data_IF_193629249850
#
_entry.id   IF_193629249850
#
_cell.length_a   1.000
_cell.length_b   1.000
_cell.length_c   1.000
_cell.angle_alpha   90.00
_cell.angle_beta   90.00
_cell.angle_gamma   90.00
#
_symmetry.space_group_name_H-M   'P 1'
#
loop_
_entity.id
_entity.type
_entity.pdbx_description
1 polymer ?
#
# COMPACT_ATOMS: atom_id res chain seq x y z
N UNK A 1 -22.00 -5.99 -18.03
CA UNK A 1 -21.69 -7.12 -17.11
C UNK A 1 -22.18 -6.53 -15.95
N UNK A 2 -22.57 -7.58 -14.81
CA UNK A 2 -23.07 -6.62 -13.36
C UNK A 2 -21.69 -7.42 -12.44
N UNK A 3 -21.64 -5.77 -11.95
CA UNK A 3 -20.05 -5.69 -11.00
C UNK A 3 -20.85 -5.00 -9.94
N UNK A 4 -19.69 -5.09 -8.47
CA UNK A 4 -20.23 -5.17 -7.42
C UNK A 4 -18.90 -3.82 -7.37
N UNK A 5 -19.77 -3.04 -6.64
CA UNK A 5 -18.76 -2.02 -5.63
C UNK A 5 -18.99 -2.26 -4.21
N UNK A 6 -19.55 -1.10 -3.22
CA UNK A 6 -20.68 -0.68 -2.33
C UNK A 6 -22.17 -0.96 -2.67
N UNK A 7 -22.42 -0.90 -3.68
CA UNK A 7 -23.69 -1.55 -4.17
C UNK A 7 -23.61 -2.26 -5.94
N UNK A 8 -24.22 -3.26 -6.00
CA UNK A 8 -24.82 -3.52 -7.49
C UNK A 8 -25.02 -2.48 -8.81
N UNK A 9 -23.47 -2.74 -9.79
CA UNK A 9 -24.14 -1.77 -10.74
C UNK A 9 -24.04 -2.24 -11.94
N UNK A 10 -24.34 -2.18 -13.43
CA UNK A 10 -24.15 -2.87 -14.50
C UNK A 10 -23.27 -1.92 -15.30
N UNK A 11 -21.97 -2.59 -15.85
CA UNK A 11 -21.28 -1.92 -17.00
C UNK A 11 -21.58 -2.40 -18.37
N UNK A 12 -21.30 -1.14 -19.31
CA UNK A 12 -21.61 -1.71 -20.45
C UNK A 12 -20.78 -1.11 -21.95
N UNK A 13 -20.50 -1.33 -22.84
CA UNK A 13 -19.92 -0.52 -23.71
C UNK A 13 -21.26 -0.05 -24.86
N UNK A 14 -21.21 1.51 -24.81
CA UNK A 14 -22.23 2.20 -25.95
C UNK A 14 -21.15 3.19 -26.82
N UNK A 15 -21.24 2.64 -28.56
CA UNK A 15 -19.90 2.84 -29.07
C UNK A 15 -19.14 2.87 -28.91
N UNK A 16 -18.33 1.94 -28.25
CA UNK A 16 -16.68 1.71 -27.65
C UNK A 16 -16.41 2.49 -26.68
N UNK A 17 -17.56 2.98 -25.87
CA UNK A 17 -17.33 3.74 -24.50
C UNK A 17 -17.59 2.56 -23.44
N UNK A 18 -16.96 3.11 -22.59
CA UNK A 18 -17.28 2.60 -21.39
C UNK A 18 -18.66 3.29 -20.28
N UNK A 19 -19.42 2.28 -20.33
CA UNK A 19 -20.79 3.03 -19.64
C UNK A 19 -21.66 2.24 -18.49
N UNK A 20 -21.24 3.25 -17.06
CA UNK A 20 -21.40 2.66 -15.88
C UNK A 20 -22.80 3.07 -15.43
N UNK A 21 -23.39 2.02 -15.15
CA UNK A 21 -25.20 2.26 -14.93
C UNK A 21 -25.44 2.08 -13.26
N UNK A 22 -25.19 3.03 -12.71
CA UNK A 22 -25.55 3.25 -11.54
C UNK A 22 -26.54 3.28 -10.53
N UNK A 23 -27.64 2.61 -10.30
CA UNK A 23 -28.88 2.49 -9.38
C UNK A 23 -28.76 3.51 -8.39
N UNK A 24 -29.59 4.99 -7.71
CA UNK A 24 -29.18 5.55 -6.79
C UNK A 24 -31.12 6.07 -6.40
N UNK A 25 -30.96 6.14 -4.92
CA UNK A 25 -32.19 6.78 -4.69
C UNK A 25 -32.29 8.76 -5.10
N UNK A 26 -33.13 8.96 -5.16
CA UNK A 26 -33.63 9.94 -6.07
C UNK A 26 -34.41 11.29 -4.54
N UNK A 27 -32.91 11.10 -3.88
CA UNK A 27 -33.05 12.19 -2.64
C UNK A 27 -32.97 13.98 -3.09
N UNK A 28 -33.92 14.64 -2.12
CA UNK A 28 -34.47 15.99 -2.38
C UNK A 28 -32.90 17.28 -1.85
N UNK A 29 -32.12 16.71 -0.37
CA UNK A 29 -31.17 17.39 -0.18
C UNK A 29 -30.26 16.60 0.40
N UNK A 30 -28.49 16.67 0.68
CA UNK A 30 -27.48 16.10 1.04
C UNK A 30 -27.86 15.52 2.42
N UNK A 31 -28.49 16.32 3.30
CA UNK A 31 -29.11 15.65 4.57
C UNK A 31 -30.22 14.19 4.70
N UNK A 32 -30.26 13.95 3.09
CA UNK A 32 -31.64 12.85 3.27
C UNK A 32 -30.54 12.07 2.65
N UNK A 33 -29.72 11.64 2.39
CA UNK A 33 -28.54 10.90 1.95
C UNK A 33 -28.96 9.34 2.36
N UNK A 34 -29.16 8.10 1.63
CA UNK A 34 -29.37 6.84 2.17
C UNK A 34 -28.23 6.00 2.07
N UNK A 35 -27.94 6.16 0.62
CA UNK A 35 -26.58 5.10 0.26
C UNK A 35 -25.36 6.15 -0.19
N UNK A 36 -24.44 5.65 -0.25
CA UNK A 36 -23.30 6.49 -0.70
C UNK A 36 -23.32 6.58 -1.85
N UNK A 37 -24.07 6.11 -2.98
CA UNK A 37 -23.89 6.65 -4.21
C UNK A 37 -25.25 7.66 -4.50
N UNK A 38 -26.24 7.91 -3.42
CA UNK A 38 -26.94 9.18 -3.28
C UNK A 38 -26.39 10.43 -3.51
N UNK A 39 -24.71 10.60 -3.01
CA UNK A 39 -24.34 11.60 -3.14
C UNK A 39 -23.65 12.07 -4.61
N UNK A 40 -23.56 11.35 -5.37
CA UNK A 40 -22.94 11.20 -6.52
C UNK A 40 -23.53 12.74 -7.45
N UNK A 41 -25.09 12.92 -7.74
CA UNK A 41 -25.55 14.05 -7.99
C UNK A 41 -25.18 15.30 -7.45
N UNK A 42 -25.12 15.35 -6.01
CA UNK A 42 -24.82 16.79 -5.89
C UNK A 42 -23.31 17.09 -5.37
N UNK A 43 -22.25 16.20 -5.76
CA UNK A 43 -20.94 16.02 -5.98
C UNK A 43 -20.84 16.98 -7.11
N UNK A 44 -21.33 16.05 -7.99
CA UNK A 44 -21.48 16.59 -9.55
C UNK A 44 -22.01 18.23 -9.85
N UNK A 45 -23.01 18.48 -9.29
CA UNK A 45 -23.63 19.78 -9.01
C UNK A 45 -22.66 20.25 -8.05
N UNK A 46 -21.59 20.36 -7.56
CA UNK A 46 -21.20 21.46 -6.74
C UNK A 46 -20.31 21.06 -7.63
N UNK A 47 -19.66 20.11 -7.96
CA UNK A 47 -18.39 20.56 -8.69
C UNK A 47 -18.61 21.48 -10.02
N UNK A 48 -19.97 21.44 -10.96
CA UNK A 48 -20.41 21.89 -12.00
C UNK A 48 -20.87 23.60 -11.64
N UNK A 49 -20.73 24.08 -10.42
CA UNK A 49 -21.25 25.33 -9.96
C UNK A 49 -19.63 26.15 -9.75
N UNK A 50 -18.46 25.31 -9.44
CA UNK A 50 -17.89 25.61 -8.46
C UNK A 50 -16.74 25.96 -9.36
N UNK A 51 -16.20 24.81 -10.33
CA UNK A 51 -15.16 24.59 -11.43
C UNK A 51 -15.25 25.38 -12.39
N UNK A 52 -13.95 26.60 -12.73
CA UNK A 52 -14.44 26.94 -13.66
C UNK A 52 -14.04 26.28 -14.94
N UNK A 53 -13.87 26.83 -16.27
CA UNK A 53 -13.65 26.29 -17.60
C UNK A 53 -12.20 26.04 -17.74
N UNK A 54 -11.42 27.34 -16.88
CA UNK A 54 -10.02 26.95 -17.08
C UNK A 54 -9.30 25.98 -15.99
N UNK A 55 -9.77 25.56 -14.60
CA UNK A 55 -9.72 24.77 -13.74
C UNK A 55 -9.82 23.17 -14.56
N UNK A 56 -10.52 22.96 -15.44
CA UNK A 56 -10.94 21.87 -15.45
C UNK A 56 -9.42 21.13 -16.17
N UNK A 57 -8.87 22.28 -17.06
CA UNK A 57 -7.52 21.53 -17.74
C UNK A 57 -6.50 21.34 -16.57
N UNK A 58 -6.78 22.63 -15.54
CA UNK A 58 -5.87 22.01 -14.16
C UNK A 58 -6.05 20.97 -13.29
N UNK A 59 -7.30 20.32 -13.37
CA UNK A 59 -7.44 19.25 -12.47
C UNK A 59 -6.97 18.15 -13.63
N UNK A 60 -7.23 18.27 -15.29
CA UNK A 60 -6.17 17.15 -16.27
C UNK A 60 -4.94 17.05 -15.95
N UNK A 61 -4.40 17.88 -15.81
CA UNK A 61 -2.92 18.17 -15.05
C UNK A 61 -2.53 17.46 -14.05
N UNK A 62 -3.13 18.03 -13.02
CA UNK A 62 -3.24 17.06 -11.35
C UNK A 62 -3.36 15.77 -12.22
N UNK A 63 -4.32 15.06 -12.74
CA UNK A 63 -4.75 13.52 -12.72
C UNK A 63 -3.60 12.86 -13.40
N UNK A 64 -3.03 13.69 -14.40
CA UNK A 64 -1.90 13.15 -15.46
C UNK A 64 -0.79 12.95 -14.56
N UNK A 65 -0.05 14.17 -13.54
CA UNK A 65 1.07 14.60 -12.73
C UNK A 65 0.24 12.66 -11.94
N UNK A 66 -0.33 12.69 -11.65
CA UNK A 66 -0.83 11.67 -10.27
C UNK A 66 -0.63 10.28 -10.79
N UNK A 67 -1.07 10.47 -12.36
CA UNK A 67 -1.33 8.72 -12.94
C UNK A 67 0.49 8.38 -13.13
N UNK A 68 1.18 9.23 -13.74
CA UNK A 68 2.53 9.23 -13.41
C UNK A 68 3.59 8.72 -12.57
N UNK A 69 2.81 8.59 -11.45
CA UNK A 69 3.59 8.33 -10.56
C UNK A 69 3.02 7.20 -9.16
N UNK A 70 1.86 6.49 -10.38
CA UNK A 70 0.99 5.69 -9.23
C UNK A 70 0.11 6.00 -8.26
N UNK A 71 -0.33 7.67 -8.08
CA UNK A 71 -0.95 8.03 -7.05
C UNK A 71 -2.29 7.93 -7.61
N UNK A 72 -2.85 8.07 -8.75
CA UNK A 72 -4.21 8.08 -8.82
C UNK A 72 -5.35 7.25 -8.89
N UNK A 73 -6.03 7.43 -8.19
CA UNK A 73 -7.13 6.17 -7.68
C UNK A 73 -7.20 5.97 -6.23
N UNK A 74 -8.53 6.06 -5.94
CA UNK A 74 -8.88 5.79 -4.24
C UNK A 74 -9.21 4.45 -3.82
N UNK A 75 -9.30 3.48 -4.59
CA UNK A 75 -9.02 2.05 -4.77
C UNK A 75 -8.28 1.13 -3.65
N UNK A 76 -8.42 0.01 -2.81
CA UNK A 76 -7.74 -0.23 -1.81
C UNK A 76 -6.11 -0.79 -2.40
N UNK A 77 -6.14 -0.98 -3.55
CA UNK A 77 -4.88 -1.08 -4.55
C UNK A 77 -3.79 0.39 -4.43
N UNK A 78 -4.47 1.10 -4.78
CA UNK A 78 -4.04 2.42 -4.88
C UNK A 78 -3.67 3.53 -3.48
N UNK A 79 -4.62 3.25 -3.33
CA UNK A 79 -4.69 4.18 -1.59
C UNK A 79 -4.54 5.69 -2.07
N UNK A 80 -4.91 6.17 -3.29
CA UNK A 80 -4.08 7.64 -3.90
C UNK A 80 -5.14 8.89 -3.41
N UNK A 81 -5.41 9.30 -4.67
CA UNK A 81 -6.26 10.18 -5.01
C UNK A 81 -7.06 9.82 -6.01
N UNK A 82 -8.48 10.01 -5.45
CA UNK A 82 -9.90 9.96 -6.29
C UNK A 82 -10.10 11.29 -7.12
N UNK A 83 -10.76 10.71 -8.05
CA UNK A 83 -11.16 12.13 -9.10
C UNK A 83 -12.19 12.90 -8.44
N UNK A 84 -12.91 13.15 -7.82
CA UNK A 84 -13.52 13.74 -6.97
C UNK A 84 -12.37 14.55 -5.98
N UNK A 85 -11.86 14.00 -5.21
CA UNK A 85 -10.58 14.53 -4.52
C UNK A 85 -9.76 15.92 -5.17
N UNK A 86 -9.29 15.52 -6.99
CA UNK A 86 -8.69 16.10 -7.42
C UNK A 86 -9.19 17.32 -7.66
N UNK A 87 -10.82 17.30 -8.25
CA UNK A 87 -11.14 18.41 -8.39
C UNK A 87 -11.85 19.22 -7.11
N UNK A 88 -12.08 18.79 -6.06
CA UNK A 88 -11.97 19.72 -4.81
C UNK A 88 -10.52 20.19 -3.98
N UNK A 89 -9.84 20.31 -4.36
CA UNK A 89 -8.16 20.49 -4.69
C UNK A 89 -7.90 21.51 -5.80
N UNK A 90 -8.08 21.30 -6.36
CA UNK A 90 -8.13 22.55 -7.67
C UNK A 90 -9.22 23.58 -7.00
N UNK A 91 -10.69 23.20 -6.40
CA UNK A 91 -11.39 24.51 -6.13
C UNK A 91 -10.65 25.11 -5.37
N UNK A 92 -10.14 24.27 -4.00
CA UNK A 92 -9.31 25.05 -2.70
C UNK A 92 -8.45 25.75 -3.26
N UNK A 93 -7.28 25.05 -4.43
CA UNK A 93 -6.43 25.96 -4.92
C UNK A 93 -5.87 26.88 -5.81
N UNK A 94 -6.94 27.19 -6.81
CA UNK A 94 -7.47 27.65 -7.96
C UNK A 94 -6.50 26.77 -8.88
N UNK A 95 -5.12 26.12 -8.92
CA UNK A 95 -4.56 26.13 -9.80
C UNK A 95 -3.75 24.67 -9.79
N UNK A 96 -3.07 23.88 -10.58
CA UNK A 96 -2.35 23.08 -10.05
C UNK A 96 -0.59 23.24 -9.61
N UNK A 97 -0.18 24.63 -9.77
CA UNK A 97 0.73 24.88 -9.51
C UNK A 97 0.52 25.39 -8.20
N UNK A 98 -0.43 26.13 -8.09
CA UNK A 98 -0.81 26.51 -6.43
C UNK A 98 -1.24 25.59 -5.09
N UNK A 99 -1.58 24.43 -5.85
CA UNK A 99 -1.82 23.49 -5.35
C UNK A 99 -0.57 22.62 -4.64
N UNK A 100 0.37 22.37 -5.74
CA UNK A 100 1.48 22.31 -5.30
C UNK A 100 2.08 23.24 -3.98
N UNK A 101 2.19 24.53 -4.29
CA UNK A 101 3.01 25.10 -3.79
C UNK A 101 2.33 24.66 -2.02
N UNK A 102 1.04 25.13 -1.80
CA UNK A 102 0.03 24.86 -0.70
C UNK A 102 0.76 23.15 -0.27
N UNK A 103 0.98 22.05 -1.01
CA UNK A 103 0.94 20.73 -0.83
C UNK A 103 2.42 20.43 -0.11
N UNK A 104 3.00 21.43 -0.03
CA UNK A 104 4.94 21.49 0.43
C UNK A 104 4.43 21.83 1.39
N UNK A 105 3.67 22.64 2.16
CA UNK A 105 3.25 23.26 3.65
C UNK A 105 2.30 22.03 4.39
N UNK A 106 1.59 20.81 3.62
CA UNK A 106 1.20 20.37 4.51
C UNK A 106 1.91 19.38 5.41
N UNK A 107 1.02 19.03 6.65
CA UNK A 107 1.47 17.94 7.68
C UNK A 107 0.79 16.96 7.83
N UNK A 108 1.16 15.92 7.98
CA UNK A 108 0.48 14.98 8.04
C UNK A 108 -0.12 14.78 9.47
N UNK A 109 -1.54 14.07 9.59
CA UNK A 109 -2.57 14.47 10.63
C UNK A 109 -2.74 15.74 10.98
N UNK A 110 -2.27 16.63 10.23
CA UNK A 110 -2.79 18.14 11.23
C UNK A 110 -3.19 18.98 10.11
N UNK A 111 -3.57 18.95 8.57
CA UNK A 111 -3.76 19.49 7.55
C UNK A 111 -5.01 19.29 7.25
N UNK A 112 -5.91 20.32 7.33
CA UNK A 112 -7.26 19.92 7.14
C UNK A 112 -8.25 20.80 6.25
N UNK A 113 -8.72 20.76 5.12
CA UNK A 113 -8.91 21.66 4.13
C UNK A 113 -10.18 21.71 3.97
N UNK A 114 -10.90 22.63 4.77
CA UNK A 114 -12.46 23.00 4.23
C UNK A 114 -12.60 24.03 3.52
N UNK A 115 -13.08 24.15 2.66
CA UNK A 115 -13.52 24.79 1.24
C UNK A 115 -15.01 25.65 2.04
N UNK A 116 -15.91 24.97 2.70
CA UNK A 116 -17.38 25.54 2.86
C UNK A 116 -17.09 26.35 4.28
N UNK A 117 -15.95 26.23 4.89
CA UNK A 117 -15.55 26.75 6.78
C UNK A 117 -16.84 26.07 7.64
N UNK A 118 -17.24 24.83 7.26
CA UNK A 118 -18.14 24.09 8.31
C UNK A 118 -17.42 23.72 9.61
N UNK A 119 -16.43 23.50 9.78
CA UNK A 119 -15.49 23.92 11.08
C UNK A 119 -14.98 25.04 12.03
N UNK A 120 -15.72 25.56 12.77
CA UNK A 120 -15.23 26.90 13.42
C UNK A 120 -13.84 26.68 13.58
N UNK A 121 -12.68 26.14 13.48
CA UNK A 121 -10.87 25.56 13.94
C UNK A 121 -10.63 24.58 13.34
N UNK A 122 -9.39 24.35 12.45
CA UNK A 122 -8.38 22.91 12.19
C UNK A 122 -8.76 21.93 13.07
N UNK A 123 -8.73 22.34 14.35
CA UNK A 123 -8.44 21.51 15.59
C UNK A 123 -9.85 20.22 15.43
N UNK A 124 -10.55 21.04 15.42
CA UNK A 124 -12.45 20.83 15.78
C UNK A 124 -12.36 19.61 13.96
N UNK A 125 -12.15 20.01 12.95
CA UNK A 125 -12.15 19.33 11.95
C UNK A 125 -10.99 18.44 12.43
N UNK A 126 -9.47 18.11 12.52
CA UNK A 126 -8.48 17.37 13.23
C UNK A 126 -8.92 15.91 13.40
N UNK A 127 -10.37 16.94 15.13
CA UNK A 127 -11.07 15.99 16.27
C UNK A 127 -11.55 14.67 15.08
N UNK A 128 -12.23 15.52 14.44
CA UNK A 128 -13.54 14.90 13.85
C UNK A 128 -12.82 13.62 12.64
N UNK A 129 -12.13 13.86 11.99
CA UNK A 129 -11.41 12.56 11.26
C UNK A 129 -9.69 12.11 11.54
N UNK A 130 -10.07 11.69 12.62
CA UNK A 130 -8.81 11.09 13.20
C UNK A 130 -7.68 10.29 12.64
N UNK A 131 -6.58 10.08 12.79
CA UNK A 131 -5.75 9.25 11.54
C UNK A 131 -5.77 9.20 10.30
N UNK A 132 -6.62 10.34 9.53
CA UNK A 132 -5.93 10.51 7.86
C UNK A 132 -4.95 11.50 7.98
N UNK A 133 -4.31 11.07 7.00
CA UNK A 133 -2.77 11.53 6.18
C UNK A 133 -3.45 12.74 5.80
N UNK A 134 -3.94 13.16 5.09
CA UNK A 134 -4.85 14.48 4.78
C UNK A 134 -6.64 14.50 5.30
N UNK A 135 -7.04 15.61 5.51
CA UNK A 135 -8.24 15.81 5.07
C UNK A 135 -8.42 16.87 4.69
N UNK A 136 -10.03 16.22 3.86
CA UNK A 136 -10.39 17.48 3.09
C UNK A 136 -11.63 17.39 2.86
N UNK A 137 -12.25 18.19 3.67
CA UNK A 137 -14.18 17.82 4.24
C UNK A 137 -14.89 18.23 2.94
N UNK A 138 -15.63 17.04 2.67
CA UNK A 138 -16.66 17.20 1.63
C UNK A 138 -17.60 18.13 1.59
N UNK A 139 -17.87 18.89 0.65
CA UNK A 139 -18.83 20.31 0.91
C UNK A 139 -20.58 19.67 0.78
N UNK A 140 -20.20 18.46 0.37
CA UNK A 140 -21.72 18.27 0.51
C UNK A 140 -22.31 17.21 1.51
N UNK A 141 -21.22 16.75 2.03
CA UNK A 141 -21.25 15.97 3.56
C UNK A 141 -20.61 16.38 4.64
N UNK A 142 -20.71 17.42 5.39
CA UNK A 142 -19.31 17.99 6.13
C UNK A 142 -18.58 16.85 7.02
N UNK A 143 -19.65 15.60 7.44
CA UNK A 143 -19.36 14.54 8.46
C UNK A 143 -18.09 13.56 7.38
N UNK A 144 -17.82 13.80 6.12
CA UNK A 144 -16.97 13.13 5.31
C UNK A 144 -15.66 13.25 5.26
N UNK A 145 -14.75 12.69 5.39
CA UNK A 145 -13.67 13.03 4.16
C UNK A 145 -12.83 12.63 2.99
N UNK A 146 -13.15 13.42 2.22
CA UNK A 146 -12.56 13.37 0.56
C UNK A 146 -11.46 12.66 0.24
N UNK A 147 -10.62 12.73 1.34
CA UNK A 147 -9.25 12.18 0.97
C UNK A 147 -9.25 10.67 2.37
N UNK A 148 -10.25 10.47 2.62
CA UNK A 148 -9.91 8.71 3.87
C UNK A 148 -9.40 8.07 2.81
N UNK A 149 -9.40 7.85 1.88
CA UNK A 149 -8.15 6.44 0.80
C UNK A 149 -7.25 6.88 0.80
N UNK A 150 -6.59 8.26 1.08
CA UNK A 150 -4.84 8.55 0.89
C UNK A 150 -4.03 8.32 2.03
N UNK A 151 -3.51 6.81 1.28
CA UNK A 151 -2.04 6.73 2.64
C UNK A 151 -1.39 7.48 3.01
N UNK A 152 -0.59 7.40 4.31
CA UNK A 152 0.24 8.32 4.82
C UNK A 152 1.52 8.16 3.54
N UNK A 153 2.12 6.91 2.99
CA UNK A 153 2.73 6.60 2.10
C UNK A 153 2.51 7.52 0.69
N UNK A 154 1.38 7.25 0.13
CA UNK A 154 1.10 8.75 -0.79
C UNK A 154 0.91 9.62 -0.83
N UNK A 155 0.40 10.22 0.51
CA UNK A 155 0.40 11.79 0.83
C UNK A 155 1.95 12.10 1.19
N UNK A 156 2.92 11.20 1.51
CA UNK A 156 4.43 11.65 1.92
C UNK A 156 4.68 11.68 0.41
N UNK A 157 4.83 10.95 -0.66
CA UNK A 157 5.32 10.89 -2.19
C UNK A 157 4.96 12.20 -2.67
N UNK A 158 3.43 12.51 -2.54
CA UNK A 158 2.64 13.34 -3.50
C UNK A 158 3.42 15.07 -2.80
N UNK A 159 3.88 15.27 -1.26
CA UNK A 159 4.06 16.45 -0.95
C UNK A 159 5.80 16.20 -1.88
N UNK A 160 6.81 14.97 -1.48
CA UNK A 160 7.75 15.17 -1.75
C UNK A 160 7.95 15.32 -3.45
N UNK A 161 7.29 14.87 -3.97
CA UNK A 161 7.35 15.62 -5.62
C UNK A 161 6.99 17.09 -5.89
N UNK A 162 6.05 17.35 -5.03
CA UNK A 162 5.53 19.04 -5.60
C UNK A 162 6.63 19.56 -5.10
N UNK A 163 7.43 19.67 -4.07
CA UNK A 163 8.64 20.17 -3.78
C UNK A 163 9.54 20.04 -4.65
N UNK A 164 9.65 19.08 -5.13
CA UNK A 164 10.89 18.58 -6.49
C UNK A 164 10.37 19.51 -7.56
N UNK A 165 9.48 19.05 -8.22
CA UNK A 165 8.83 19.82 -9.42
C UNK A 165 8.27 21.01 -9.36
N UNK A 166 8.34 21.80 -8.01
CA UNK A 166 8.48 23.37 -8.12
C UNK A 166 10.01 23.98 -8.09
N UNK A 167 10.51 22.76 -7.64
CA UNK A 167 12.28 23.55 -7.88
C UNK A 167 13.03 22.83 -9.46
N UNK A 168 12.18 21.92 -10.03
CA UNK A 168 13.30 21.29 -11.15
C UNK A 168 12.01 20.93 -11.61
N UNK A 169 11.21 21.59 -12.22
CA UNK A 169 9.99 21.46 -13.20
C UNK A 169 10.44 20.91 -14.60
N UNK A 170 10.00 20.01 -14.99
CA UNK A 170 10.05 19.09 -16.09
C UNK A 170 8.93 18.56 -16.79
N UNK A 171 9.08 18.31 -18.22
CA UNK A 171 7.85 17.21 -18.38
C UNK A 171 8.00 16.04 -17.97
N UNK A 172 9.25 15.02 -17.60
CA UNK A 172 8.99 13.72 -17.38
C UNK A 172 7.98 13.51 -15.69
N UNK A 173 8.19 14.14 -14.92
CA UNK A 173 6.40 14.13 -13.92
C UNK A 173 5.74 13.62 -14.65
N UNK A 174 5.39 13.72 -15.78
CA UNK A 174 4.01 13.95 -16.36
C UNK A 174 3.97 12.38 -16.94
N UNK A 175 4.56 11.86 -17.21
CA UNK A 175 4.99 10.61 -18.43
C UNK A 175 5.70 9.39 -17.44
N UNK A 176 5.58 8.20 -17.77
CA UNK A 176 6.17 7.39 -17.20
C UNK A 176 6.89 6.92 -18.75
N UNK A 177 8.34 6.82 -18.93
CA UNK A 177 9.58 7.16 -19.59
C UNK A 177 10.05 6.04 -19.90
N UNK A 178 10.05 5.12 -18.78
CA UNK A 178 10.55 3.31 -18.87
C UNK A 178 9.53 2.44 -19.36
N UNK A 179 9.75 1.98 -20.81
CA UNK A 179 9.64 0.87 -21.59
C UNK A 179 9.56 0.00 -20.75
N UNK A 180 8.96 -0.73 -19.87
CA UNK A 180 9.26 -1.51 -19.40
C UNK A 180 9.67 -3.26 -19.94
N UNK A 181 10.48 -3.85 -19.87
CA UNK A 181 10.91 -5.17 -20.26
C UNK A 181 9.96 -6.22 -20.07
N UNK A 182 9.05 -6.50 -21.73
CA UNK A 182 7.84 -7.41 -21.08
C UNK A 182 8.12 -8.92 -21.23
N UNK A 183 9.74 -8.90 -21.40
CA UNK A 183 9.92 -10.81 -21.18
C UNK A 183 10.21 -11.22 -20.04
N UNK A 184 9.58 -11.81 -19.51
CA UNK A 184 9.71 -12.49 -18.27
C UNK A 184 11.45 -12.88 -17.85
N UNK A 185 11.73 -13.42 -19.01
CA UNK A 185 13.09 -14.40 -18.85
C UNK A 185 14.12 -13.50 -18.96
N UNK A 186 13.95 -12.25 -19.30
CA UNK A 186 15.00 -11.43 -19.30
C UNK A 186 15.45 -10.39 -17.78
N UNK A 187 13.85 -11.14 -16.64
CA UNK A 187 14.20 -10.62 -15.13
C UNK A 187 14.85 -11.42 -14.76
N UNK A 188 14.69 -13.15 -15.08
CA UNK A 188 15.53 -14.13 -14.27
C UNK A 188 16.89 -13.95 -13.89
N UNK A 189 17.85 -13.56 -14.91
CA UNK A 189 19.23 -13.14 -14.53
C UNK A 189 19.50 -12.27 -13.03
N UNK A 190 18.47 -10.76 -13.80
CA UNK A 190 18.52 -10.00 -12.45
C UNK A 190 18.18 -10.53 -10.92
N UNK A 191 17.13 -11.31 -10.98
CA UNK A 191 16.26 -12.10 -10.00
C UNK A 191 17.82 -12.69 -9.00
N UNK A 192 18.34 -14.07 -9.48
CA UNK A 192 18.71 -14.36 -9.55
C UNK A 192 20.34 -14.10 -8.77
N UNK A 193 21.11 -13.32 -10.01
CA UNK A 193 22.00 -12.77 -9.47
C UNK A 193 21.92 -11.74 -8.07
N UNK A 194 20.72 -10.92 -7.71
CA UNK A 194 20.17 -10.50 -6.60
C UNK A 194 20.14 -11.12 -5.20
N UNK A 195 19.48 -12.40 -5.46
CA UNK A 195 19.79 -13.61 -4.29
C UNK A 195 20.86 -14.03 -4.11
N UNK A 196 21.60 -14.01 -5.04
CA UNK A 196 23.04 -14.63 -4.55
C UNK A 196 23.98 -13.53 -4.04
N UNK A 197 23.55 -12.11 -4.58
CA UNK A 197 24.01 -11.16 -3.64
C UNK A 197 24.09 -10.84 -2.64
N UNK A 198 22.58 -11.12 -1.83
CA UNK A 198 22.34 -10.55 -0.72
C UNK A 198 21.85 -11.77 0.11
N UNK A 199 21.81 -11.64 1.16
CA UNK A 199 21.17 -13.08 2.10
C UNK A 199 19.76 -12.81 2.25
N UNK A 200 19.13 -13.62 1.76
CA UNK A 200 17.32 -12.94 2.08
C UNK A 200 16.81 -14.62 1.87
N UNK A 201 15.87 -14.51 3.20
CA UNK A 201 15.00 -15.82 2.65
C UNK A 201 13.46 -14.94 2.40
N UNK A 202 12.93 -15.38 1.84
CA UNK A 202 12.03 -15.01 0.74
C UNK A 202 10.50 -15.90 0.86
N UNK A 203 9.53 -16.00 1.44
CA UNK A 203 8.08 -16.59 1.50
C UNK A 203 7.47 -15.77 0.22
N UNK A 204 6.67 -16.46 -0.46
CA UNK A 204 5.92 -16.74 -1.43
C UNK A 204 4.53 -17.06 -0.94
N UNK A 205 3.57 -16.94 -0.72
CA UNK A 205 2.38 -17.40 -0.28
C UNK A 205 1.41 -17.05 -1.46
N UNK A 206 0.67 -18.17 -2.30
CA UNK A 206 -0.35 -18.17 -3.25
C UNK A 206 -1.46 -18.45 -3.14
N UNK A 207 -2.80 -17.55 -3.34
CA UNK A 207 -3.75 -17.44 -3.48
C UNK A 207 -5.08 -17.86 -4.41
N UNK A 208 -5.62 -18.81 -4.50
CA UNK A 208 -6.26 -18.66 -5.73
C UNK A 208 -7.76 -17.73 -5.59
N UNK A 209 -8.20 -17.07 -6.22
CA UNK A 209 -9.33 -16.35 -6.14
C UNK A 209 -10.56 -16.88 -6.47
N UNK A 210 -11.51 -17.05 -5.82
CA UNK A 210 -13.31 -17.90 -6.62
C UNK A 210 -14.01 -16.64 -6.93
N UNK A 211 -13.61 -15.58 -5.93
CA UNK A 211 -14.75 -14.46 -6.25
C UNK A 211 -14.13 -13.10 -6.54
N UNK A 212 -13.78 -12.47 -7.95
CA UNK A 212 -13.01 -12.00 -8.47
C UNK A 212 -13.57 -10.32 -8.00
N UNK A 213 -13.45 -9.83 -6.56
CA UNK A 213 -14.01 -8.17 -6.02
C UNK A 213 -13.01 -8.12 -5.92
N UNK A 214 -12.34 -6.91 -6.78
CA UNK A 214 -10.96 -6.39 -6.33
C UNK A 214 -10.29 -5.65 -5.20
N UNK A 215 -11.63 -4.59 -4.35
CA UNK A 215 -10.96 -4.25 -3.32
C UNK A 215 -11.58 -5.61 -2.05
N UNK A 216 -11.99 -6.14 -1.92
CA UNK A 216 -12.22 -7.47 -1.08
C UNK A 216 -11.12 -8.28 -1.22
N UNK A 217 -10.28 -8.45 -2.47
CA UNK A 217 -9.38 -9.38 -2.43
C UNK A 217 -7.79 -8.23 -1.97
N UNK A 218 -7.95 -6.94 -2.13
CA UNK A 218 -6.75 -6.54 -1.99
C UNK A 218 -6.65 -5.79 -0.16
N UNK A 219 -8.01 -5.58 0.42
CA UNK A 219 -8.61 -5.45 1.71
C UNK A 219 -8.15 -6.90 2.47
N UNK A 220 -8.66 -8.08 1.89
CA UNK A 220 -7.84 -9.15 2.81
C UNK A 220 -6.59 -9.50 2.68
N UNK A 221 -5.90 -9.02 1.45
CA UNK A 221 -4.43 -9.54 1.54
C UNK A 221 -3.24 -8.29 2.54
N UNK A 222 -4.25 -7.33 2.68
CA UNK A 222 -3.17 -6.23 3.51
C UNK A 222 -3.35 -6.18 4.49
N UNK A 223 -4.49 -6.89 5.16
CA UNK A 223 -4.84 -7.52 6.26
C UNK A 223 -3.94 -8.63 6.85
N UNK A 224 -4.09 -9.29 5.78
CA UNK A 224 -3.21 -10.85 6.31
C UNK A 224 -1.54 -10.07 6.38
N UNK A 225 -1.17 -9.79 5.22
CA UNK A 225 -0.05 -8.55 5.01
C UNK A 225 0.74 -8.17 6.18
N UNK A 226 -0.35 -7.27 7.18
CA UNK A 226 -0.11 -6.21 8.43
C UNK A 226 -0.31 -7.52 9.48
N UNK A 227 -0.79 -8.37 9.60
CA UNK A 227 -1.00 -9.32 10.88
C UNK A 227 0.12 -10.33 10.76
N UNK A 228 0.85 -10.82 9.38
CA UNK A 228 2.01 -11.78 9.42
C UNK A 228 3.14 -10.20 9.72
N UNK A 229 3.42 -9.21 9.51
CA UNK A 229 4.38 -8.52 9.73
C UNK A 229 4.54 -8.03 11.14
N UNK A 230 3.61 -8.06 11.51
CA UNK A 230 3.08 -7.75 12.94
C UNK A 230 3.74 -8.79 14.09
N UNK A 231 3.33 -10.12 13.16
CA UNK A 231 3.92 -11.24 13.97
C UNK A 231 5.17 -11.63 13.88
N UNK A 232 5.72 -11.39 12.82
CA UNK A 232 7.23 -11.80 12.67
C UNK A 232 8.36 -10.58 13.12
N UNK A 233 7.63 -9.18 13.09
CA UNK A 233 8.54 -8.23 13.88
C UNK A 233 8.65 -8.67 15.50
N UNK A 234 7.03 -8.97 15.75
CA UNK A 234 7.60 -9.57 17.15
C UNK A 234 8.46 -11.03 17.72
N UNK A 235 9.05 -11.25 16.24
CA UNK A 235 10.26 -12.84 16.43
C UNK A 235 11.10 -12.53 15.56
N UNK A 236 11.28 -11.85 15.24
CA UNK A 236 12.85 -10.80 14.63
C UNK A 236 12.60 -9.73 14.09
N UNK A 237 12.85 -9.15 15.32
CA UNK A 237 12.84 -7.32 15.55
C UNK A 237 14.19 -6.93 14.95
N UNK A 238 15.47 -7.69 15.02
CA UNK A 238 16.58 -7.26 14.63
C UNK A 238 16.84 -7.48 12.80
N UNK A 239 15.74 -7.92 12.56
CA UNK A 239 15.86 -8.26 10.64
C UNK A 239 14.82 -7.04 9.98
N UNK A 240 15.14 -6.54 8.67
CA UNK A 240 14.71 -5.86 7.93
C UNK A 240 13.83 -6.74 7.14
N UNK A 241 12.64 -6.64 7.18
CA UNK A 241 11.33 -7.27 6.58
C UNK A 241 10.39 -6.84 5.56
N UNK A 242 10.47 -7.16 4.74
CA UNK A 242 9.33 -6.45 3.76
C UNK A 242 8.38 -7.51 2.86
N UNK A 243 7.70 -6.86 2.64
CA UNK A 243 6.14 -7.61 2.34
C UNK A 243 5.64 -6.80 1.59
N UNK A 244 4.75 -7.19 0.31
CA UNK A 244 4.22 -6.53 -0.46
C UNK A 244 2.94 -7.73 -1.13
N UNK A 245 2.24 -7.42 -1.80
CA UNK A 245 0.95 -8.23 -2.69
C UNK A 245 0.96 -7.46 -4.16
N UNK A 246 1.09 -9.05 -5.06
CA UNK A 246 0.80 -9.33 -6.09
C UNK A 246 -0.83 -9.55 -6.51
N UNK A 247 -1.44 -9.08 -7.47
CA UNK A 247 -2.82 -9.28 -7.56
C UNK A 247 -2.65 -9.54 -9.35
N UNK A 248 -2.88 -10.65 -9.59
CA UNK A 248 -3.08 -10.56 -11.13
C UNK A 248 -4.23 -9.63 -11.93
N UNK A 249 -4.12 -8.48 -12.45
CA UNK A 249 -4.66 -7.75 -13.10
C UNK A 249 -5.76 -8.08 -14.63
N UNK A 250 -5.42 -9.23 -15.06
CA UNK A 250 -6.11 -9.61 -16.21
C UNK A 250 -7.46 -10.69 -15.39
N UNK A 251 -6.82 -11.18 -15.24
CA UNK A 251 -8.35 -12.85 -14.74
C UNK A 251 -8.64 -12.37 -13.07
N UNK A 252 -8.04 -11.65 -12.57
CA UNK A 252 -8.29 -11.64 -11.01
C UNK A 252 -8.25 -13.08 -9.98
N UNK A 253 -7.37 -13.87 -10.77
CA UNK A 253 -7.99 -15.19 -10.44
C UNK A 253 -6.75 -15.43 -9.33
N UNK A 254 -5.83 -14.93 -9.27
CA UNK A 254 -4.64 -15.04 -8.55
C UNK A 254 -3.98 -14.02 -7.37
N UNK A 255 -3.86 -14.25 -6.33
CA UNK A 255 -3.18 -12.95 -5.50
C UNK A 255 -1.76 -14.27 -4.79
N UNK A 256 -0.49 -13.10 -4.45
CA UNK A 256 0.50 -13.47 -4.07
C UNK A 256 0.72 -12.43 -2.99
N UNK A 257 1.34 -12.75 -1.55
CA UNK A 257 1.56 -12.22 -0.38
C UNK A 257 2.88 -12.39 -0.75
N UNK A 258 4.10 -11.70 -0.90
CA UNK A 258 5.74 -11.91 -0.78
C UNK A 258 6.20 -11.38 0.27
N UNK A 259 7.34 -11.73 1.07
CA UNK A 259 7.62 -11.90 2.27
C UNK A 259 9.02 -12.02 1.68
N UNK A 260 10.09 -10.48 2.11
CA UNK A 260 11.70 -10.57 2.30
C UNK A 260 12.05 -10.70 3.80
N UNK A 261 12.69 -11.45 3.82
CA UNK A 261 13.48 -11.04 5.14
C UNK A 261 14.74 -10.86 5.01
N UNK A 262 15.80 -10.06 5.05
CA UNK A 262 17.41 -10.34 5.15
C UNK A 262 17.63 -10.30 6.47
N UNK A 263 19.39 -10.93 6.19
CA UNK A 263 19.98 -11.60 7.14
C UNK A 263 19.45 -12.65 7.54
N UNK A 264 19.13 -13.77 7.06
CA UNK A 264 18.19 -14.80 7.46
C UNK A 264 18.68 -15.77 7.92
N UNK A 265 20.52 -15.95 7.37
CA UNK A 265 21.64 -17.08 7.75
C UNK A 265 21.84 -17.25 9.15
N UNK A 266 21.46 -15.87 9.42
CA UNK A 266 21.88 -15.74 11.20
C UNK A 266 20.93 -16.80 11.87
N UNK A 267 21.04 -17.88 11.83
CA UNK A 267 20.07 -19.08 12.71
C UNK A 267 20.21 -19.16 13.92
N UNK A 268 20.35 -17.84 14.82
CA UNK A 268 20.01 -17.54 15.95
C UNK A 268 19.40 -15.96 16.43
N UNK A 269 19.09 -15.91 17.66
CA UNK A 269 18.34 -14.83 17.60
C UNK A 269 18.79 -14.71 19.53
N UNK A 270 19.61 -13.75 19.62
CA UNK A 270 19.56 -12.92 21.52
C UNK A 270 17.88 -12.55 21.85
N UNK A 271 17.27 -13.36 23.17
CA UNK A 271 16.27 -13.64 23.49
C UNK A 271 16.56 -12.62 25.09
N UNK A 272 16.51 -11.73 24.78
CA UNK A 272 16.23 -10.67 26.65
C UNK A 272 14.70 -10.89 27.24
N UNK A 273 15.54 -11.69 28.55
CA UNK A 273 14.74 -11.65 29.37
C UNK A 273 14.17 -10.53 30.26
N UNK A 274 13.94 -11.09 31.80
CA UNK A 274 13.61 -10.23 32.76
C UNK A 274 14.88 -10.02 33.40
N UNK A 275 14.81 -8.27 34.69
CA UNK A 275 16.11 -8.30 35.27
C UNK A 275 16.06 -9.88 36.35
N UNK A 276 17.41 -10.06 36.74
CA UNK A 276 17.60 -10.92 37.69
C UNK A 276 17.06 -11.31 39.19
N UNK A 277 17.02 -9.78 39.51
CA UNK A 277 16.41 -9.43 40.88
C UNK A 277 14.82 -9.56 41.16
N UNK A 278 13.96 -9.74 39.59
CA UNK A 278 12.63 -10.26 39.61
C UNK A 278 12.63 -11.86 39.51
N UNK A 279 13.12 -12.33 40.69
CA UNK A 279 13.42 -13.64 40.77
C UNK A 279 11.96 -14.71 40.36
N UNK A 280 10.89 -14.66 40.57
CA UNK A 280 9.74 -14.90 40.21
C UNK A 280 9.84 -15.32 38.26
N UNK A 281 9.77 -14.48 37.88
CA UNK A 281 10.25 -14.13 36.70
C UNK A 281 11.43 -14.68 35.67
N UNK A 282 12.17 -14.54 36.00
CA UNK A 282 13.93 -15.13 36.26
C UNK A 282 13.56 -16.06 36.27
N UNK A 283 12.90 -16.98 37.16
CA UNK A 283 12.58 -18.35 37.17
C UNK A 283 11.80 -18.91 36.25
N UNK A 284 10.92 -18.03 36.01
CA UNK A 284 10.27 -18.70 34.90
C UNK A 284 10.66 -18.56 33.67
N UNK A 285 11.59 -17.59 33.11
CA UNK A 285 12.44 -17.23 31.90
C UNK A 285 13.13 -18.53 31.75
N UNK A 286 14.04 -18.90 33.28
CA UNK A 286 14.91 -20.09 33.31
C UNK A 286 14.70 -21.10 32.25
N UNK A 287 13.00 -21.65 33.12
CA UNK A 287 12.79 -22.85 33.07
C UNK A 287 12.40 -22.73 31.72
N UNK A 288 11.32 -21.67 30.69
CA UNK A 288 10.95 -21.63 29.25
C UNK A 288 11.92 -21.87 28.13
N UNK A 289 13.36 -21.28 28.69
CA UNK A 289 14.53 -21.62 28.02
C UNK A 289 15.40 -22.76 28.41
N UNK A 290 15.26 -23.80 29.27
CA UNK A 290 16.32 -24.33 29.27
C UNK A 290 17.38 -25.57 28.00
N UNK A 291 16.59 -25.26 26.81
CA UNK A 291 16.97 -25.77 25.82
C UNK A 291 17.66 -24.51 24.66
N UNK A 292 18.02 -23.65 25.47
CA UNK A 292 18.70 -22.52 24.76
C UNK A 292 19.92 -22.73 24.31
N UNK A 293 20.65 -22.42 23.14
CA UNK A 293 21.64 -23.33 22.68
C UNK A 293 22.84 -22.19 22.99
N UNK A 294 23.03 -21.03 23.79
CA UNK A 294 23.96 -20.32 24.60
C UNK A 294 23.36 -19.63 25.79
N UNK A 295 23.62 -19.77 26.98
CA UNK A 295 23.61 -19.39 28.16
C UNK A 295 22.51 -20.07 28.83
N UNK A 296 21.95 -19.71 29.88
CA UNK A 296 21.44 -18.61 30.60
C UNK A 296 22.80 -17.86 30.87
N UNK A 297 22.74 -16.54 30.52
CA UNK A 297 24.20 -15.61 31.36
C UNK A 297 23.10 -14.22 32.18
N UNK A 298 23.88 -13.68 32.94
CA UNK A 298 22.87 -12.04 33.39
C UNK A 298 24.20 -11.06 32.97
N UNK A 299 23.83 -10.45 32.38
CA UNK A 299 24.33 -9.09 31.60
C UNK A 299 24.81 -7.90 32.57
N UNK A 300 26.13 -6.81 32.61
CA UNK A 300 26.27 -6.16 33.24
C UNK A 300 24.78 -4.83 33.28
N UNK A 301 23.85 -5.13 32.94
CA UNK A 301 22.63 -4.44 32.91
C UNK A 301 21.88 -5.16 34.24
N UNK A 302 22.37 -6.29 34.32
CA UNK A 302 21.62 -7.39 35.53
C UNK A 302 20.39 -8.11 34.90
N UNK A 303 20.41 -8.05 33.61
CA UNK A 303 19.37 -8.86 32.87
C UNK A 303 19.74 -10.11 32.21
N UNK A 304 18.96 -11.43 32.10
CA UNK A 304 19.00 -12.51 31.73
C UNK A 304 18.98 -12.36 30.21
N UNK A 305 19.50 -12.89 29.62
CA UNK A 305 19.98 -13.71 28.47
C UNK A 305 19.91 -14.95 27.80
N UNK A 306 19.76 -15.21 26.76
CA UNK A 306 19.57 -16.83 25.80
C UNK A 306 19.97 -16.47 24.55
N UNK A 307 20.70 -17.03 23.79
CA UNK A 307 20.64 -17.64 22.45
C UNK A 307 20.11 -18.56 22.15
N UNK A 308 18.91 -18.70 20.87
CA UNK A 308 18.51 -19.48 20.39
C UNK A 308 18.81 -19.91 18.95
N UNK A 309 18.48 -21.13 18.49
CA UNK A 309 18.83 -21.34 17.62
C UNK A 309 16.69 -20.84 16.38
N UNK A 310 17.45 -19.98 15.50
CA UNK A 310 16.24 -19.95 15.15
C UNK A 310 15.48 -20.39 13.81
N UNK A 311 15.17 -20.84 13.32
CA UNK A 311 15.02 -21.64 12.02
C UNK A 311 13.31 -21.57 11.19
N UNK A 312 13.52 -21.45 10.25
CA UNK A 312 12.77 -21.81 8.92
C UNK A 312 11.24 -21.95 8.93
N UNK A 313 11.11 -23.37 9.94
CA UNK A 313 10.29 -24.03 9.99
C UNK A 313 9.14 -23.52 11.40
N UNK A 314 9.64 -22.64 12.24
CA UNK A 314 9.45 -21.97 13.05
C UNK A 314 8.70 -20.58 12.75
N UNK A 315 8.80 -19.93 11.40
CA UNK A 315 8.38 -18.92 10.72
C UNK A 315 7.22 -18.96 9.74
N UNK A 316 7.57 -20.74 9.19
CA UNK A 316 6.89 -21.47 8.06
C UNK A 316 5.39 -21.57 9.25
N UNK A 317 5.63 -22.25 10.02
CA UNK A 317 4.63 -22.62 11.53
C UNK A 317 3.75 -21.33 11.54
N UNK A 318 4.40 -20.46 12.20
CA UNK A 318 3.66 -18.61 12.36
C UNK A 318 2.70 -18.55 10.98
N UNK A 319 3.78 -18.45 9.85
CA UNK A 319 2.80 -17.98 8.78
C UNK A 319 1.45 -19.14 8.46
N UNK A 320 1.33 -20.03 8.17
CA UNK A 320 0.63 -21.14 8.06
C UNK A 320 -0.68 -20.57 9.51
N UNK A 321 -0.09 -20.55 10.55
CA UNK A 321 -1.18 -20.63 11.32
C UNK A 321 -1.99 -19.45 11.31
N UNK A 322 -1.22 -18.00 11.41
CA UNK A 322 -2.01 -16.87 10.67
C UNK A 322 -2.60 -17.00 9.60
N UNK A 323 -2.49 -17.60 8.49
CA UNK A 323 -3.62 -17.77 7.43
C UNK A 323 -4.73 -18.65 8.05
N UNK A 324 -4.64 -19.83 8.64
CA UNK A 324 -5.81 -20.53 8.87
C UNK A 324 -6.72 -19.84 10.00
N UNK A 325 -6.21 -18.96 10.81
CA UNK A 325 -6.93 -18.17 12.23
C UNK A 325 -7.12 -16.84 11.12
N UNK A 326 -7.23 -16.55 9.52
CA UNK A 326 -7.40 -15.03 8.91
C UNK A 326 -8.58 -15.67 8.22
N UNK A 327 -9.96 -15.20 8.07
CA UNK A 327 -11.26 -15.36 7.29
C UNK A 327 -10.58 -15.05 6.01
N UNK A 328 -10.98 -15.64 4.71
CA UNK A 328 -10.35 -15.45 3.24
C UNK A 328 -11.41 -15.11 3.04
N UNK A 329 -12.25 -14.68 2.53
CA UNK A 329 -13.51 -14.56 1.81
C UNK A 329 -13.55 -14.88 0.33
N UNK A 330 -13.58 -15.72 -0.76
CA UNK A 330 -13.78 -15.95 -1.52
C UNK A 330 -12.23 -15.76 -2.16
N UNK A 331 -11.21 -16.49 -1.44
CA UNK A 331 -9.90 -16.79 -1.79
C UNK A 331 -9.74 -17.89 -1.04
N UNK A 332 -8.62 -19.23 -1.58
CA UNK A 332 -8.41 -19.98 -1.39
C UNK A 332 -7.19 -20.28 -1.26
N UNK A 333 -6.01 -20.46 -0.02
CA UNK A 333 -4.40 -20.91 0.18
C UNK A 333 -3.92 -22.03 -0.65
N UNK A 334 -3.26 -21.70 -1.75
CA UNK A 334 -2.75 -22.79 -2.43
C UNK A 334 -1.87 -23.32 -1.86
N UNK A 335 -0.36 -22.83 -1.15
CA UNK A 335 0.88 -23.45 -1.00
C UNK A 335 1.57 -22.24 -0.14
N UNK A 336 2.36 -22.40 0.55
CA UNK A 336 3.83 -21.71 0.57
C UNK A 336 4.93 -22.41 -0.30
N UNK A 337 5.66 -21.43 -1.11
CA UNK A 337 7.29 -21.51 -1.29
C UNK A 337 7.97 -20.63 -0.81
N UNK A 338 9.18 -21.38 -0.77
CA UNK A 338 10.44 -20.70 -0.74
C UNK A 338 11.58 -20.42 -1.58
N UNK A 339 11.66 -19.20 -1.42
CA UNK A 339 12.93 -18.67 -2.82
C UNK A 339 14.30 -18.69 -1.61
N UNK A 340 15.59 -18.82 -1.50
CA UNK A 340 16.56 -19.02 -1.60
C UNK A 340 17.83 -18.53 -2.54
N UNK A 341 18.84 -18.54 -2.41
CA UNK A 341 20.10 -18.71 -3.50
C UNK A 341 19.97 -19.39 -4.47
N UNK A 342 19.74 -20.74 -4.17
CA UNK A 342 19.92 -21.93 -4.77
C UNK A 342 18.66 -22.62 -5.70
N UNK A 343 17.45 -21.50 -5.23
CA UNK A 343 15.88 -21.68 -6.24
C UNK A 343 16.53 -22.10 -7.04
N UNK A 344 15.26 -22.97 -8.02
CA UNK A 344 15.60 -22.30 -9.64
C UNK A 344 13.96 -21.92 -9.98
N UNK A 345 14.41 -20.68 -10.54
CA UNK A 345 13.59 -19.43 -10.78
C UNK A 345 12.44 -19.82 -11.95
N UNK A 346 13.26 -20.88 -13.01
CA UNK A 346 12.64 -20.88 -13.83
C UNK A 346 11.13 -21.79 -13.44
N UNK A 347 11.15 -22.81 -11.78
CA UNK A 347 9.87 -23.15 -11.69
C UNK A 347 8.86 -22.75 -11.50
N UNK A 348 8.93 -21.07 -10.87
CA UNK A 348 8.32 -20.29 -10.52
C UNK A 348 7.58 -19.31 -12.29
N UNK A 349 8.33 -19.76 -13.38
CA UNK A 349 7.66 -19.53 -14.42
C UNK A 349 7.06 -20.61 -14.79
N UNK A 350 6.95 -22.09 -14.57
CA UNK A 350 6.29 -23.20 -14.80
C UNK A 350 5.02 -23.23 -14.18
N UNK A 351 4.98 -22.30 -12.81
CA UNK A 351 3.62 -22.40 -11.65
C UNK A 351 2.19 -21.19 -12.85
N UNK A 352 2.15 -20.84 -13.77
CA UNK A 352 1.51 -20.04 -14.00
C UNK A 352 1.87 -18.58 -13.38
N UNK A 353 2.89 -18.11 -13.31
CA UNK A 353 3.23 -16.50 -12.62
C UNK A 353 3.31 -16.09 -14.29
N UNK A 354 2.50 -15.59 -14.74
CA UNK A 354 2.65 -14.04 -16.20
C UNK A 354 4.06 -13.29 -16.14
N UNK A 355 4.33 -12.76 -17.06
CA UNK A 355 5.56 -12.04 -17.52
C UNK A 355 5.34 -10.51 -16.15
N UNK A 356 3.76 -10.46 -16.10
CA UNK A 356 3.62 -8.87 -15.41
C UNK A 356 3.82 -9.52 -14.01
N UNK A 357 3.91 -11.11 -13.22
CA UNK A 357 4.23 -11.09 -11.96
C UNK A 357 6.17 -11.12 -11.70
N UNK A 358 6.59 -11.51 -12.74
CA UNK A 358 7.99 -11.73 -12.77
C UNK A 358 8.80 -10.12 -12.54
N UNK A 359 7.78 -9.40 -13.59
CA UNK A 359 8.25 -7.58 -13.62
C UNK A 359 8.18 -7.00 -12.18
N UNK A 360 7.08 -7.42 -11.72
CA UNK A 360 6.37 -7.17 -10.09
C UNK A 360 7.28 -7.29 -9.00
N UNK A 361 7.84 -8.61 -9.58
CA UNK A 361 8.84 -9.30 -8.79
C UNK A 361 9.89 -9.03 -8.21
N UNK A 362 10.80 -8.78 -9.38
CA UNK A 362 11.59 -7.42 -9.88
C UNK A 362 11.85 -6.96 -9.28
N UNK A 363 11.22 -6.04 -9.16
CA UNK A 363 10.54 -4.04 -8.26
C UNK A 363 10.22 -4.41 -7.32
N UNK A 364 9.88 -5.52 -6.77
CA UNK A 364 9.36 -5.84 -5.18
C UNK A 364 10.97 -5.76 -4.80
N UNK A 365 11.82 -6.80 -5.15
CA UNK A 365 13.60 -6.76 -4.93
C UNK A 365 13.85 -5.41 -5.20
N UNK A 366 14.15 -4.97 -6.19
CA UNK A 366 14.44 -3.41 -6.16
C UNK A 366 14.44 -2.32 -5.27
N UNK A 367 13.21 -2.84 -4.55
CA UNK A 367 12.60 -1.31 -3.70
C UNK A 367 13.09 -0.27 -3.97
N UNK A 368 12.96 0.10 -5.61
CA UNK A 368 12.96 1.93 -5.81
C UNK A 368 11.96 2.09 -6.53
N UNK A 369 10.84 2.51 -5.71
CA UNK A 369 9.62 2.88 -6.24
C UNK A 369 9.96 4.75 -6.48
N UNK A 370 10.95 5.18 -6.13
CA UNK A 370 11.53 6.46 -6.55
C UNK A 370 12.27 6.47 -7.38
N UNK A 371 13.17 5.50 -8.50
CA UNK A 371 14.14 5.65 -9.26
C UNK A 371 14.08 6.72 -10.02
N UNK A 372 12.62 6.70 -10.70
CA UNK A 372 12.09 7.95 -11.40
C UNK A 372 12.62 9.47 -10.87
N UNK A 373 12.39 9.38 -9.81
CA UNK A 373 12.24 10.62 -9.14
C UNK A 373 13.81 11.23 -8.71
N UNK A 374 15.27 9.92 -8.32
CA UNK A 374 16.23 9.83 -8.18
C UNK A 374 17.05 10.26 -9.54
N UNK A 375 16.28 9.92 -11.34
CA UNK A 375 16.96 9.90 -12.36
C UNK A 375 17.19 11.22 -12.76
N UNK A 376 15.82 11.91 -12.28
CA UNK A 376 15.27 13.09 -12.57
C UNK A 376 16.53 13.79 -11.50
N UNK A 377 16.54 13.78 -10.22
CA UNK A 377 17.27 14.85 -9.51
C UNK A 377 18.92 14.93 -10.21
N UNK A 378 19.69 13.85 -10.58
CA UNK A 378 20.44 13.30 -10.82
C UNK A 378 21.10 13.51 -12.56
N UNK A 379 19.70 14.09 -13.20
CA UNK A 379 20.27 14.09 -14.47
C UNK A 379 20.42 13.52 -15.49
N UNK A 380 20.13 12.31 -15.01
CA UNK A 380 20.84 11.31 -15.65
C UNK A 380 19.54 10.18 -16.54
N UNK A 381 18.61 10.77 -17.16
CA UNK A 381 17.26 10.72 -17.98
C UNK A 381 18.20 11.34 -19.51
N UNK A 382 18.24 10.93 -20.34
CA UNK A 382 18.47 11.17 -21.27
C UNK A 382 17.40 11.97 -22.35
N UNK A 383 17.57 13.35 -22.56
CA UNK A 383 16.84 14.34 -22.65
C UNK A 383 15.20 14.03 -23.87
#
# INVERSE_FOLDING_TARGET
TLNYATHPYISLYIDNIEVNIVPAFKVKAPNKIISAVDRTPFHTEYVKTHLSEAQKDEVRVLKQFLKAWKLYGAEIEVQGFSGYLTELLIIAYNSFYDLLRNAVEWRAYKTCIDIEHNYSSTKKCLEKFKGSALVVVDPVDPKRNAAAALSLKNFSIFKLLSKIFLERPSVKFFFDEYEEETNPLKHIPYISNRLKKYDSYIYVLIFNVIKPIPDMIWGQMLRLKNSILNALRSQINDREIYADVWVNRTSLSKAILVIEIMQFSKNYKLHEGPYAFDVINAVNFLTKNIEAEIGPWINDDGRLYVIKNFESETITKLIIDIIKSTSLAGMVFEKVTTITPNTDLRLLNQERFNSDFMLWFRHFLERKPLKKLYDILSGNIIE
#
